data_IF_468934402156
#
_entry.id   IF_468934402156
#
_cell.length_a   1.000
_cell.length_b   1.000
_cell.length_c   1.000
_cell.angle_alpha   90.00
_cell.angle_beta   90.00
_cell.angle_gamma   90.00
#
_symmetry.space_group_name_H-M   'P 1'
#
loop_
_entity.id
_entity.type
_entity.pdbx_description
1 polymer ?
#
# COMPACT_ATOMS: atom_id res chain seq x y z
N UNK A 1 -3.30 5.58 -5.31
CA UNK A 1 -4.50 5.76 -4.44
C UNK A 1 -4.22 5.84 -3.00
N UNK A 2 -3.51 5.21 -2.17
CA UNK A 2 -3.73 5.47 -0.91
C UNK A 2 -2.64 6.84 -0.47
N UNK A 3 -1.70 6.86 -1.33
CA UNK A 3 -0.80 7.38 -0.81
C UNK A 3 -1.07 9.29 -1.54
N UNK A 4 -2.17 9.10 -2.39
CA UNK A 4 -2.97 10.64 -2.99
C UNK A 4 -3.95 11.14 -1.66
N UNK A 5 -4.53 9.85 -0.77
CA UNK A 5 -5.49 10.33 0.73
C UNK A 5 -4.41 10.37 1.62
N UNK A 6 -2.95 10.33 1.54
CA UNK A 6 -2.49 10.82 2.85
C UNK A 6 -1.70 11.92 2.45
N UNK A 7 -1.45 12.38 1.48
CA UNK A 7 -1.09 13.53 0.76
C UNK A 7 -2.00 14.59 0.65
N UNK A 8 -3.09 14.56 0.02
CA UNK A 8 -4.43 15.51 -0.39
C UNK A 8 -5.43 15.78 0.50
N UNK A 9 -5.67 14.49 1.28
CA UNK A 9 -6.84 14.29 2.37
C UNK A 9 -7.84 16.10 3.20
N UNK A 10 -6.83 17.00 2.44
CA UNK A 10 -7.79 18.41 3.17
C UNK A 10 -7.95 19.42 2.21
N UNK A 11 -7.27 18.67 0.84
CA UNK A 11 -7.95 19.44 -0.73
C UNK A 11 -8.72 18.85 -1.30
N UNK A 12 -9.31 19.92 -2.30
CA UNK A 12 -10.30 19.35 -3.56
C UNK A 12 -9.66 18.25 -4.08
N UNK A 13 -10.36 17.95 -4.88
CA UNK A 13 -9.99 17.41 -6.23
C UNK A 13 -8.76 17.22 -7.08
N UNK A 14 -7.86 17.39 -7.28
CA UNK A 14 -6.92 17.82 -8.56
C UNK A 14 -7.30 17.73 -9.37
N UNK A 15 -6.32 18.76 -10.48
CA UNK A 15 -6.99 19.86 -11.34
C UNK A 15 -6.08 18.93 -12.56
N UNK A 16 -4.49 18.79 -11.94
CA UNK A 16 -4.07 18.26 -12.62
C UNK A 16 -2.61 17.24 -11.55
N UNK A 17 -1.80 16.56 -11.90
CA UNK A 17 -0.79 15.95 -11.46
C UNK A 17 -1.34 14.69 -10.32
N UNK A 18 -0.89 14.05 -9.16
CA UNK A 18 -1.42 13.47 -8.79
C UNK A 18 -0.09 12.58 -8.07
N UNK A 19 0.56 11.64 -6.72
CA UNK A 19 1.58 11.87 -6.30
C UNK A 19 2.18 11.09 -6.71
N UNK A 20 1.55 9.47 -7.46
CA UNK A 20 2.32 8.88 -8.51
C UNK A 20 2.41 9.04 -9.66
N UNK A 21 1.47 9.16 -10.39
CA UNK A 21 0.77 9.64 -11.59
C UNK A 21 0.05 10.58 -11.95
N UNK A 22 0.12 10.99 -13.14
CA UNK A 22 -1.03 12.05 -13.52
C UNK A 22 -2.73 11.62 -13.81
N UNK A 23 -3.37 12.53 -12.90
CA UNK A 23 -4.38 12.09 -13.14
C UNK A 23 -5.16 12.48 -14.45
N UNK A 24 -5.10 11.74 -15.10
CA UNK A 24 -6.06 11.87 -16.74
C UNK A 24 -7.30 10.97 -17.02
N UNK A 25 -8.07 11.74 -17.43
CA UNK A 25 -9.65 10.58 -18.14
C UNK A 25 -8.67 9.76 -19.17
N UNK A 26 -9.51 8.49 -18.93
CA UNK A 26 -9.17 7.30 -19.71
C UNK A 26 -7.53 6.56 -20.21
N UNK A 27 -6.75 7.25 -19.42
CA UNK A 27 -5.67 6.82 -19.68
C UNK A 27 -4.70 6.37 -18.37
N UNK A 28 -4.01 5.21 -18.90
CA UNK A 28 -3.04 4.33 -18.05
C UNK A 28 -2.47 4.91 -17.09
N UNK A 29 -2.60 4.85 -15.66
CA UNK A 29 -1.41 5.49 -15.18
C UNK A 29 -0.73 5.21 -14.41
N UNK A 30 -0.02 4.19 -15.31
CA UNK A 30 0.87 3.33 -15.43
C UNK A 30 2.06 3.70 -16.41
N UNK A 31 1.83 4.40 -17.42
CA UNK A 31 2.94 5.06 -18.47
C UNK A 31 3.45 6.29 -17.63
N UNK A 32 2.18 7.09 -16.92
CA UNK A 32 2.90 8.28 -16.41
C UNK A 32 3.97 7.95 -15.04
N UNK A 33 3.31 7.24 -14.03
CA UNK A 33 4.25 6.35 -13.18
C UNK A 33 5.21 5.84 -13.39
N UNK A 34 5.71 4.98 -14.49
CA UNK A 34 7.02 4.70 -15.16
C UNK A 34 8.16 5.70 -15.79
N UNK A 35 7.40 6.68 -16.24
CA UNK A 35 8.02 7.95 -16.70
C UNK A 35 8.62 8.49 -15.75
N UNK A 36 8.12 8.67 -14.37
CA UNK A 36 8.47 9.43 -13.37
C UNK A 36 9.06 8.92 -12.33
N UNK A 37 8.84 7.33 -11.86
CA UNK A 37 9.49 6.60 -11.09
C UNK A 37 10.06 5.70 -11.90
N UNK A 38 11.11 5.25 -12.94
CA UNK A 38 11.54 3.92 -13.57
C UNK A 38 12.41 3.36 -12.57
N UNK A 39 12.46 3.71 -11.68
CA UNK A 39 13.34 2.35 -10.47
C UNK A 39 12.29 2.05 -9.45
N UNK A 40 11.32 3.06 -9.17
CA UNK A 40 10.59 2.44 -8.45
C UNK A 40 9.39 1.32 -8.99
N UNK A 41 9.33 1.45 -10.29
CA UNK A 41 8.32 0.51 -11.43
C UNK A 41 9.51 -0.60 -11.40
N UNK A 42 10.67 -0.89 -11.21
CA UNK A 42 11.03 -2.00 -11.99
C UNK A 42 10.81 -2.85 -10.52
N UNK A 43 11.63 -1.84 -9.07
CA UNK A 43 11.19 -2.08 -8.04
C UNK A 43 9.76 -3.15 -7.54
N UNK A 44 9.12 -2.54 -8.04
CA UNK A 44 7.77 -3.38 -8.12
C UNK A 44 7.42 -4.68 -8.43
N UNK A 45 8.20 -4.14 -9.99
CA UNK A 45 8.35 -5.18 -10.91
C UNK A 45 8.92 -6.74 -10.67
N UNK A 46 9.98 -6.60 -9.94
CA UNK A 46 10.85 -7.10 -9.08
C UNK A 46 10.14 -8.09 -8.16
N UNK A 47 9.00 -7.43 -7.22
CA UNK A 47 8.33 -7.87 -6.35
C UNK A 47 7.96 -9.86 -6.16
N UNK A 48 7.15 -9.79 -7.59
CA UNK A 48 6.85 -11.58 -7.46
C UNK A 48 7.77 -12.17 -7.77
N UNK A 49 9.01 -11.97 -8.91
CA UNK A 49 10.36 -12.31 -8.88
C UNK A 49 11.25 -12.78 -8.14
N UNK A 50 11.45 -11.83 -7.31
CA UNK A 50 12.47 -11.96 -5.69
C UNK A 50 11.68 -12.87 -4.47
N UNK A 51 10.34 -12.45 -4.39
CA UNK A 51 9.47 -12.90 -3.48
C UNK A 51 8.81 -14.34 -3.43
N UNK A 52 8.24 -14.80 -4.79
CA UNK A 52 7.72 -15.98 -5.26
C UNK A 52 8.09 -16.83 -4.86
N UNK A 53 9.48 -16.90 -5.27
CA UNK A 53 10.04 -18.29 -5.41
C UNK A 53 10.40 -19.04 -4.06
N UNK A 54 10.06 -18.15 -2.85
CA UNK A 54 10.31 -18.50 -1.50
C UNK A 54 9.20 -18.84 -1.06
N UNK A 55 8.26 -19.89 -2.06
CA UNK A 55 6.74 -20.17 -1.28
C UNK A 55 6.31 -19.30 -0.21
N UNK A 56 6.58 -18.27 -0.68
CA UNK A 56 5.81 -16.68 0.07
C UNK A 56 4.69 -16.39 -0.30
N UNK A 57 3.39 -16.37 0.44
CA UNK A 57 2.04 -16.28 0.37
C UNK A 57 1.49 -14.74 -0.36
N UNK A 58 0.50 -14.41 -0.68
CA UNK A 58 0.08 -13.37 -1.53
C UNK A 58 0.07 -12.26 -0.22
N UNK A 59 -0.29 -12.24 0.82
CA UNK A 59 -0.12 -11.42 2.19
C UNK A 59 1.42 -10.82 2.21
N UNK A 60 2.16 -11.41 2.13
CA UNK A 60 3.87 -10.85 2.01
C UNK A 60 4.10 -10.11 0.63
N UNK A 61 3.23 -10.66 -0.56
CA UNK A 61 3.53 -9.80 -1.59
C UNK A 61 2.95 -8.76 -1.84
N UNK A 62 1.94 -8.34 -1.18
CA UNK A 62 0.77 -7.46 -0.95
C UNK A 62 1.60 -6.32 0.30
N UNK A 63 2.23 -6.77 1.32
CA UNK A 63 2.87 -6.39 2.41
C UNK A 63 4.08 -5.57 1.69
N UNK A 64 5.21 -6.54 1.13
CA UNK A 64 5.97 -6.16 0.45
C UNK A 64 5.92 -4.83 -0.65
N UNK A 65 4.97 -5.24 -1.40
CA UNK A 65 4.30 -4.11 -2.58
C UNK A 65 4.27 -2.76 -2.11
N UNK A 66 3.25 -2.35 -0.25
CA UNK A 66 2.69 -1.68 0.37
C UNK A 66 4.04 -0.75 0.65
N UNK A 67 4.71 -1.77 1.47
CA UNK A 67 6.28 -1.33 1.76
C UNK A 67 7.56 -0.54 0.99
N UNK A 68 7.71 -0.79 -0.31
CA UNK A 68 8.10 -0.57 -1.60
C UNK A 68 7.76 1.03 -1.93
N UNK A 69 6.35 1.10 -1.92
CA UNK A 69 5.25 1.68 -2.40
C UNK A 69 5.85 3.88 -1.43
N UNK A 70 4.91 2.86 -0.07
CA UNK A 70 5.30 3.84 1.12
C UNK A 70 6.06 3.56 1.86
N UNK A 71 7.77 3.37 1.88
CA UNK A 71 8.14 3.15 3.13
C UNK A 71 8.59 4.02 4.06
N UNK A 72 7.54 5.26 4.03
CA UNK A 72 7.94 5.70 5.41
C UNK A 72 6.52 5.69 6.13
N UNK A 73 5.72 5.07 5.95
CA UNK A 73 4.75 4.16 6.61
C UNK A 73 4.98 3.03 7.80
N UNK A 74 4.57 2.72 8.81
CA UNK A 74 4.46 1.41 9.52
C UNK A 74 3.68 0.76 8.50
N UNK A 75 3.41 -0.72 7.93
CA UNK A 75 2.39 -1.54 7.30
C UNK A 75 2.70 -2.61 8.11
N UNK A 76 1.21 -3.07 8.63
CA UNK A 76 0.69 -3.91 9.81
C UNK A 76 0.05 -4.71 9.17
N UNK A 77 0.50 -6.41 8.87
CA UNK A 77 -0.66 -7.15 8.56
C UNK A 77 -1.11 -7.91 9.08
N UNK A 78 -2.77 -8.39 9.46
CA UNK A 78 -3.69 -9.29 10.20
C UNK A 78 -3.31 -10.22 9.79
N UNK A 79 -3.51 -11.27 10.64
CA UNK A 79 -3.77 -13.07 9.98
C UNK A 79 -4.94 -13.07 8.73
N UNK A 80 -4.72 -14.22 8.04
CA UNK A 80 -5.42 -14.32 7.04
C UNK A 80 -6.94 -14.98 7.75
N UNK A 81 -7.80 -14.47 7.57
CA UNK A 81 -9.15 -15.12 7.63
C UNK A 81 -10.17 -15.76 6.63
N UNK A 82 -10.76 -17.05 6.91
CA UNK A 82 -11.33 -18.00 6.18
C UNK A 82 -12.73 -18.01 5.97
N UNK A 83 -12.84 -18.10 7.34
CA UNK A 83 -14.53 -18.45 7.44
C UNK A 83 -15.44 -17.22 7.88
N UNK A 84 -16.45 -16.85 7.45
CA UNK A 84 -17.71 -15.75 7.58
C UNK A 84 -17.25 -15.38 8.61
N UNK A 85 -17.34 -15.94 9.95
CA UNK A 85 -16.99 -15.31 11.09
C UNK A 85 -15.82 -14.68 11.50
N UNK A 86 -15.43 -15.12 11.50
CA UNK A 86 -14.09 -14.70 11.10
C UNK A 86 -13.91 -13.16 10.89
N UNK A 87 -14.07 -13.27 9.34
CA UNK A 87 -14.60 -12.21 8.40
C UNK A 87 -14.86 -11.17 8.65
N UNK A 88 -16.46 -11.82 9.29
CA UNK A 88 -17.16 -10.59 10.29
C UNK A 88 -16.72 -9.90 11.22
N UNK A 89 -15.65 -10.57 12.09
CA UNK A 89 -15.22 -10.31 13.60
C UNK A 89 -14.10 -9.23 13.15
N UNK A 90 -13.52 -9.77 12.27
CA UNK A 90 -12.80 -8.97 11.57
C UNK A 90 -13.27 -7.54 11.55
N UNK A 91 -13.72 -7.22 10.26
CA UNK A 91 -14.56 -6.39 9.84
C UNK A 91 -15.42 -5.55 11.08
N UNK A 92 -16.00 -6.50 11.98
CA UNK A 92 -16.54 -5.57 12.66
C UNK A 92 -15.45 -4.44 13.76
N UNK A 93 -14.20 -5.30 13.96
CA UNK A 93 -12.60 -4.58 14.24
C UNK A 93 -12.72 -3.19 13.67
N UNK A 94 -12.32 -3.48 12.35
CA UNK A 94 -12.19 -1.88 11.53
C UNK A 94 -13.45 -0.95 12.16
N UNK A 95 -14.68 -1.46 12.18
CA UNK A 95 -15.64 -0.35 12.41
C UNK A 95 -15.52 0.23 13.53
N UNK A 96 -14.75 -0.15 14.48
CA UNK A 96 -14.86 0.10 16.36
C UNK A 96 -13.60 0.57 16.13
N UNK A 97 -12.84 0.62 15.27
CA UNK A 97 -11.13 1.66 15.06
C UNK A 97 -11.61 2.84 14.98
N UNK A 98 -10.40 3.82 15.29
CA UNK A 98 -10.53 5.53 14.77
C UNK A 98 -10.80 5.97 13.62
N UNK A 99 -11.68 6.65 13.68
CA UNK A 99 -11.39 7.45 12.57
C UNK A 99 -10.26 7.89 12.25
N UNK A 100 -10.09 8.04 10.72
CA UNK A 100 -8.95 8.26 9.70
C UNK A 100 -7.89 6.81 9.41
N UNK A 101 -8.24 5.82 10.09
CA UNK A 101 -7.45 4.55 9.87
C UNK A 101 -7.67 4.05 8.26
N UNK A 102 -6.92 3.55 7.59
CA UNK A 102 -6.81 3.33 6.47
C UNK A 102 -5.99 1.86 6.28
N UNK A 103 -6.89 0.81 5.37
CA UNK A 103 -6.31 -0.31 5.21
C UNK A 103 -5.81 -0.81 3.94
N UNK A 104 -5.02 -1.97 3.24
CA UNK A 104 -5.15 -2.21 2.23
C UNK A 104 -6.10 -3.75 2.33
N UNK A 105 -6.99 -3.93 1.78
CA UNK A 105 -7.81 -5.07 2.21
C UNK A 105 -7.40 -6.00 0.94
N UNK A 106 -6.69 -6.89 1.22
CA UNK A 106 -6.08 -8.34 0.24
C UNK A 106 -7.16 -9.70 0.08
N UNK A 107 -7.78 -9.38 -0.81
CA UNK A 107 -9.17 -11.08 -1.12
C UNK A 107 -8.46 -12.05 -2.40
N UNK A 108 -8.84 -12.92 -1.29
CA UNK A 108 -8.95 -14.47 -2.46
C UNK A 108 -10.57 -14.04 -3.00
N UNK A 109 -11.00 -14.07 -4.09
CA UNK A 109 -12.42 -14.35 -4.92
C UNK A 109 -12.48 -15.21 -5.13
N UNK A 110 -13.56 -15.73 -5.53
CA UNK A 110 -14.09 -17.24 -5.82
C UNK A 110 -14.71 -16.79 -7.30
N UNK A 111 -15.02 -17.17 -8.66
CA UNK A 111 -15.90 -17.11 -9.36
C UNK A 111 -17.12 -18.34 -9.24
N UNK A 112 -17.85 -18.09 -10.17
CA UNK A 112 -19.04 -19.31 -10.03
C UNK A 112 -18.03 -20.56 -10.82
N UNK A 113 -17.85 -20.25 -11.67
CA UNK A 113 -17.23 -21.42 -12.45
C UNK A 113 -15.65 -21.79 -11.61
N UNK A 114 -15.88 -21.46 -10.32
CA UNK A 114 -14.47 -22.42 -9.92
C UNK A 114 -13.01 -21.40 -9.69
N UNK A 115 -12.79 -20.68 -10.95
CA UNK A 115 -11.30 -19.99 -10.83
C UNK A 115 -11.79 -18.65 -9.69
N UNK A 116 -9.86 -19.33 -9.16
CA UNK A 116 -9.82 -18.06 -7.84
C UNK A 116 -8.94 -16.97 -8.48
N UNK A 117 -9.23 -15.80 -7.88
CA UNK A 117 -8.23 -14.89 -8.60
C UNK A 117 -8.00 -14.04 -7.15
N UNK A 118 -7.11 -13.09 -6.71
CA UNK A 118 -6.68 -12.34 -5.74
C UNK A 118 -6.80 -10.71 -6.37
N UNK A 119 -7.65 -10.00 -5.14
CA UNK A 119 -7.63 -8.63 -5.53
C UNK A 119 -7.45 -7.79 -4.09
N UNK A 120 -7.34 -6.49 -4.36
CA UNK A 120 -6.82 -5.72 -3.59
C UNK A 120 -7.86 -4.55 -3.34
N UNK A 121 -8.15 -4.09 -2.37
CA UNK A 121 -8.91 -2.94 -2.56
C UNK A 121 -8.99 -2.11 -0.95
N UNK A 122 -8.20 -0.49 -0.77
CA UNK A 122 -8.67 0.45 -0.03
C UNK A 122 -9.67 0.01 0.57
N UNK A 123 -9.67 0.12 1.91
CA UNK A 123 -10.68 0.36 3.51
C UNK A 123 -10.28 1.54 3.88
N UNK A 124 -11.39 2.56 4.21
CA UNK A 124 -11.18 4.14 5.29
C UNK A 124 -12.44 4.08 5.84
N UNK A 125 -11.63 4.21 7.47
CA UNK A 125 -12.32 4.05 8.73
C UNK A 125 -12.26 5.91 8.48
N UNK A 126 -14.06 6.14 8.47
CA UNK A 126 -14.40 7.58 8.67
C UNK A 126 -15.08 7.77 10.31
N UNK A 127 -16.12 8.98 9.97
CA UNK A 127 -16.52 8.84 11.40
C UNK A 127 -17.74 8.56 11.44
N UNK A 128 -18.36 8.33 10.13
CA UNK A 128 -19.78 7.46 9.40
C UNK A 128 -19.70 6.24 9.01
N UNK A 129 -18.54 5.05 9.20
CA UNK A 129 -18.57 3.89 8.56
C UNK A 129 -17.17 3.76 8.50
N UNK A 130 -17.30 2.39 7.34
CA UNK A 130 -16.10 2.04 6.59
C UNK A 130 -16.63 2.40 5.35
N UNK A 131 -15.15 3.02 4.41
CA UNK A 131 -15.59 3.53 2.95
C UNK A 131 -14.41 2.40 2.28
N UNK A 132 -15.24 1.51 1.23
CA UNK A 132 -14.95 0.75 0.63
C UNK A 132 -14.21 1.29 -0.52
N UNK A 133 -12.98 1.45 -1.09
CA UNK A 133 -13.11 2.49 -2.48
C UNK A 133 -12.65 1.24 -3.51
N UNK A 134 -13.59 1.05 -4.03
CA UNK A 134 -13.75 -0.37 -5.43
C UNK A 134 -12.30 0.00 -6.23
N UNK A 135 -11.37 -0.71 -6.76
CA UNK A 135 -10.43 -0.68 -7.47
C UNK A 135 -10.84 -1.95 -8.96
N UNK A 136 -10.77 -0.91 -10.00
CA UNK A 136 -11.28 -1.82 -11.27
C UNK A 136 -13.28 -1.35 -11.36
N UNK A 137 -13.63 -0.48 -11.65
CA UNK A 137 -14.36 -0.07 -11.54
C UNK A 137 -14.76 0.82 -13.06
N UNK A 138 -14.06 0.43 -14.23
CA UNK A 138 -14.20 0.80 -15.47
C UNK A 138 -15.76 0.93 -16.39
N UNK A 139 -16.38 0.18 -15.66
CA UNK A 139 -17.63 -0.14 -16.55
C UNK A 139 -18.83 0.58 -15.23
N UNK A 140 -18.39 1.75 -14.66
CA UNK A 140 -19.50 2.20 -13.51
C UNK A 140 -19.24 3.09 -13.84
N UNK A 141 -20.64 3.95 -14.09
CA UNK A 141 -20.22 5.49 -13.91
C UNK A 141 -19.94 6.62 -12.97
N UNK A 142 -19.71 7.73 -12.80
CA UNK A 142 -19.19 8.01 -11.87
C UNK A 142 -20.15 8.39 -10.69
N UNK A 143 -21.67 8.38 -11.26
CA UNK A 143 -22.22 8.84 -9.91
C UNK A 143 -22.94 7.08 -9.10
N UNK A 144 -22.90 6.48 -9.87
CA UNK A 144 -22.93 4.96 -9.34
C UNK A 144 -21.54 4.80 -8.51
N UNK A 145 -20.45 4.54 -8.84
CA UNK A 145 -18.90 5.32 -8.06
C UNK A 145 -19.08 6.41 -6.98
N UNK A 146 -19.45 6.87 -7.07
CA UNK A 146 -19.65 7.93 -6.03
C UNK A 146 -20.88 7.31 -4.86
N UNK A 147 -21.85 6.59 -5.12
CA UNK A 147 -22.97 6.39 -4.08
C UNK A 147 -22.10 4.67 -3.51
N UNK A 148 -21.17 3.99 -4.27
CA UNK A 148 -20.26 2.90 -3.43
C UNK A 148 -19.06 3.56 -2.63
N UNK A 149 -19.08 4.81 -3.31
CA UNK A 149 -18.73 5.24 -1.48
C UNK A 149 -18.95 5.98 0.11
N UNK A 150 -20.80 5.38 -0.18
CA UNK A 150 -21.08 5.59 0.79
C UNK A 150 -20.52 4.62 2.45
N UNK A 151 -20.51 5.56 3.37
CA UNK A 151 -20.01 4.83 4.56
C UNK A 151 -20.88 3.92 5.12
N UNK A 152 -20.37 2.76 5.90
CA UNK A 152 -21.49 1.95 6.74
C UNK A 152 -21.24 1.25 7.70
N UNK A 153 -22.20 1.32 8.90
CA UNK A 153 -21.41 0.80 10.09
C UNK A 153 -22.02 -0.89 9.94
N UNK A 154 -22.29 -1.21 9.03
CA UNK A 154 -22.95 -2.56 9.14
C UNK A 154 -21.78 -3.38 8.55
N UNK A 155 -21.19 -4.77 9.26
CA UNK A 155 -20.23 -5.18 8.94
C UNK A 155 -20.40 -6.63 7.58
N UNK A 156 -22.03 -6.78 7.53
CA UNK A 156 -22.34 -7.92 6.63
C UNK A 156 -22.83 -6.65 5.46
N UNK A 157 -23.05 -5.40 5.33
CA UNK A 157 -22.99 -4.52 4.35
C UNK A 157 -21.74 -4.73 3.43
N UNK A 158 -20.41 -4.46 4.50
CA UNK A 158 -19.01 -3.81 4.03
C UNK A 158 -18.88 -5.85 2.75
N UNK A 159 -19.06 -6.63 3.70
CA UNK A 159 -18.95 -8.00 3.03
C UNK A 159 -19.52 -8.37 1.79
N UNK A 160 -20.47 -8.51 1.87
CA UNK A 160 -21.92 -8.62 0.84
C UNK A 160 -21.69 -7.62 -0.72
N UNK A 161 -21.47 -6.49 -0.30
CA UNK A 161 -21.91 -5.29 -1.57
C UNK A 161 -20.46 -4.78 -1.97
N UNK A 162 -19.37 -5.08 -0.97
CA UNK A 162 -18.26 -4.26 -1.36
C UNK A 162 -16.78 -5.24 -1.29
N UNK A 163 -16.69 -6.32 -0.68
CA UNK A 163 -15.59 -6.89 -1.20
C UNK A 163 -16.10 -8.73 -1.66
N UNK A 164 -17.92 -9.01 -1.94
CA UNK A 164 -18.29 -9.75 -2.60
C UNK A 164 -18.82 -8.92 -3.81
N UNK A 165 -19.06 -9.20 -4.86
CA UNK A 165 -19.81 -9.83 -5.97
C UNK A 165 -20.91 -10.61 -6.27
N UNK A 166 -22.32 -10.62 -6.97
CA UNK A 166 -23.30 -11.72 -7.72
C UNK A 166 -22.08 -12.74 -8.15
N UNK A 167 -21.24 -12.50 -8.91
CA UNK A 167 -20.53 -13.62 -9.78
C UNK A 167 -18.80 -14.09 -9.26
N UNK A 168 -18.54 -13.60 -7.82
CA UNK A 168 -17.54 -13.54 -6.85
C UNK A 168 -17.57 -13.58 -5.55
N UNK A 169 -17.52 -14.49 -4.78
CA UNK A 169 -17.35 -14.87 -3.48
C UNK A 169 -15.92 -14.78 -2.63
N UNK A 170 -16.44 -14.50 -1.43
CA UNK A 170 -15.24 -13.99 -0.54
C UNK A 170 -14.31 -15.43 -0.45
N UNK A 171 -13.17 -16.05 -0.24
CA UNK A 171 -12.61 -17.01 0.39
C UNK A 171 -12.08 -16.95 1.73
N UNK A 172 -10.91 -15.65 0.86
CA UNK A 172 -10.28 -15.30 2.11
C UNK A 172 -9.80 -13.54 2.60
N UNK A 173 -9.91 -13.22 3.54
CA UNK A 173 -9.46 -11.48 3.54
C UNK A 173 -8.59 -12.07 4.55
N UNK A 174 -7.44 -11.06 3.94
CA UNK A 174 -6.25 -9.95 4.88
C UNK A 174 -6.51 -8.83 4.66
N UNK A 175 -5.95 -7.99 6.00
CA UNK A 175 -5.81 -6.59 5.75
C UNK A 175 -4.14 -6.11 6.08
N UNK A 176 -3.97 -5.41 5.42
CA UNK A 176 -2.46 -4.41 5.68
C UNK A 176 -3.00 -3.15 6.07
N UNK A 177 -3.00 -2.54 7.29
CA UNK A 177 -3.00 -1.29 7.87
C UNK A 177 -1.61 -0.13 7.57
N UNK A 178 -2.24 0.46 7.10
CA UNK A 178 -1.19 1.65 6.91
C UNK A 178 -1.24 2.79 7.95
N UNK A 179 -0.43 1.79 8.73
CA UNK A 179 0.02 2.68 10.37
C UNK A 179 1.20 4.13 10.46
N UNK A 180 1.13 4.46 11.48
CA UNK A 180 1.89 5.64 11.38
C UNK A 180 3.09 6.08 10.61
N UNK A 181 3.51 7.26 10.20
CA UNK A 181 4.99 7.61 9.75
C UNK A 181 6.01 6.81 10.28
N UNK A 182 6.87 5.62 9.96
CA UNK A 182 7.93 5.50 11.11
C UNK A 182 8.62 6.43 10.14
N UNK A 183 9.57 6.86 11.41
CA UNK A 183 10.73 7.68 11.52
C UNK A 183 11.63 6.87 11.94
N UNK A 184 12.16 6.46 10.27
CA UNK A 184 13.47 5.95 10.50
C UNK A 184 14.34 7.16 10.69
N UNK A 185 14.96 6.57 12.12
CA UNK A 185 16.08 7.76 12.98
C UNK A 185 17.23 7.55 11.52
N UNK A 186 17.64 6.51 10.73
CA UNK A 186 18.42 6.52 9.77
C UNK A 186 18.45 7.91 8.77
N UNK A 187 17.18 7.91 8.28
CA UNK A 187 16.58 9.11 7.65
C UNK A 187 16.68 10.42 7.89
N UNK A 188 17.14 10.74 9.41
CA UNK A 188 17.52 11.98 9.77
C UNK A 188 19.07 11.94 9.83
N UNK A 189 19.35 10.92 10.39
CA UNK A 189 20.89 10.55 10.88
C UNK A 189 21.86 10.50 9.23
N UNK A 190 21.30 10.07 7.79
CA UNK A 190 22.22 10.20 6.84
C UNK A 190 21.62 11.50 6.05
N UNK A 191 22.11 12.41 5.80
CA UNK A 191 22.40 13.31 4.90
C UNK A 191 22.75 13.24 3.89
N UNK A 192 21.56 13.02 2.53
CA UNK A 192 21.80 12.53 0.88
C UNK A 192 22.41 13.65 0.24
N UNK A 193 22.04 15.11 1.25
CA UNK A 193 21.82 16.40 0.53
C UNK A 193 23.43 16.80 0.01
N UNK A 194 23.48 16.88 -0.98
CA UNK A 194 25.07 17.05 -1.38
C UNK A 194 26.09 16.58 -1.60
N UNK A 195 26.09 15.09 -1.59
CA UNK A 195 27.01 14.43 -1.67
C UNK A 195 27.94 14.47 -2.87
N UNK A 196 27.52 15.04 -3.62
CA UNK A 196 28.28 15.11 -5.14
C UNK A 196 30.14 15.43 -5.03
N UNK A 197 30.38 15.58 -4.01
CA UNK A 197 31.95 15.47 -3.16
C UNK A 197 32.33 17.07 -4.29
N UNK A 198 31.47 18.11 -4.31
CA UNK A 198 31.56 19.41 -4.96
C UNK A 198 32.49 20.29 -3.80
N UNK A 199 33.39 20.53 -3.50
CA UNK A 199 33.82 21.76 -2.61
C UNK A 199 35.26 21.52 -2.65
N UNK A 200 35.80 22.58 -2.04
CA UNK A 200 37.25 22.68 -1.41
C UNK A 200 37.92 21.72 -0.71
N UNK A 201 37.08 21.01 0.05
CA UNK A 201 37.77 20.25 1.09
C UNK A 201 36.93 18.75 0.12
N UNK A 202 36.97 18.45 -0.56
CA UNK A 202 36.41 17.03 -1.21
C UNK A 202 35.85 15.88 -0.93
N UNK A 203 35.10 15.86 0.12
CA UNK A 203 34.61 14.74 0.95
C UNK A 203 33.36 14.08 0.51
N UNK A 204 33.24 13.67 -0.22
CA UNK A 204 32.26 12.70 -0.95
C UNK A 204 33.00 11.96 -2.12
N UNK A 205 32.29 10.77 -2.38
CA UNK A 205 32.52 9.95 -3.55
C UNK A 205 31.86 10.21 -4.83
N UNK A 206 31.00 11.01 -4.62
CA UNK A 206 30.43 11.32 -6.00
C UNK A 206 29.06 10.15 -6.72
N UNK A 207 29.44 9.17 -6.07
CA UNK A 207 28.63 7.91 -6.05
C UNK A 207 27.43 7.66 -4.66
N UNK A 208 26.01 7.29 -5.38
CA UNK A 208 24.99 7.07 -4.75
C UNK A 208 25.56 6.10 -3.30
N UNK A 209 24.45 6.07 -2.04
CA UNK A 209 25.29 5.24 -1.10
C UNK A 209 24.95 3.65 -1.32
N UNK A 210 25.87 2.54 -1.40
CA UNK A 210 25.81 1.38 -1.31
C UNK A 210 25.10 1.15 -0.45
N UNK A 211 24.59 -0.30 0.05
CA UNK A 211 24.53 -0.85 0.89
C UNK A 211 25.47 -1.73 1.64
N UNK A 212 27.17 -1.21 1.05
CA UNK A 212 28.26 -1.51 1.51
C UNK A 212 29.02 -0.35 1.98
N UNK A 213 28.47 0.98 2.12
CA UNK A 213 29.00 2.23 2.06
C UNK A 213 27.97 2.61 3.67
N UNK A 214 26.98 1.50 4.18
CA UNK A 214 26.32 1.95 5.44
C UNK A 214 26.28 0.86 6.11
N UNK A 215 27.70 1.20 7.18
CA UNK A 215 27.98 0.24 8.46
C UNK A 215 29.14 -0.72 7.72
N UNK A 216 29.97 -0.23 7.77
CA UNK A 216 30.93 -1.06 7.64
C UNK A 216 31.50 -1.14 9.09
N UNK A 217 31.82 -2.36 9.14
CA UNK A 217 32.36 -2.43 11.12
C UNK A 217 33.27 -3.73 10.55
N UNK A 218 34.65 -3.05 10.26
CA UNK A 218 35.90 -4.01 10.04
C UNK A 218 36.50 -4.78 11.35
N UNK A 219 36.20 -6.18 11.00
CA UNK A 219 36.22 -7.02 11.49
C UNK A 219 36.35 -7.77 13.11
N UNK A 220 36.15 -9.07 13.29
CA UNK A 220 36.43 -9.98 14.03
C UNK A 220 35.45 -9.77 15.52
N UNK A 221 35.28 -8.59 15.88
CA UNK A 221 35.20 -8.28 17.48
C UNK A 221 34.27 -6.73 17.77
N UNK A 222 34.00 -6.03 16.63
CA UNK A 222 33.21 -4.70 17.62
C UNK A 222 31.68 -4.88 16.69
N UNK A 223 30.62 -4.99 18.02
CA UNK A 223 29.62 -4.93 17.81
C UNK A 223 29.22 -3.17 17.13
N UNK A 224 28.11 -3.03 16.14
CA UNK A 224 27.74 -2.01 15.81
C UNK A 224 26.59 -1.59 16.49
N UNK A 225 26.53 -0.76 17.48
CA UNK A 225 25.47 -0.68 18.23
C UNK A 225 25.12 0.47 17.74
N UNK A 226 23.50 0.80 17.05
CA UNK A 226 23.42 1.94 16.76
C UNK A 226 22.45 2.38 18.26
N UNK A 227 22.74 3.40 18.75
CA UNK A 227 21.60 3.82 20.13
C UNK A 227 20.55 4.67 19.28
#
# INVERSE_FOLDING_TARGET
MLAELQEYHSQGPLQSGGYFFNTAPNTDPFISFRQRYPLLDMLLSDVPTVYSSAGRTTRQLGLVSARTVLPQYNWIASSEFITRSEIRSHITSLIASPSGRIWLAILRLRRTDGVSGWHAVPILRTSQGLVVIRTRASLTSLDNYRQSLTPTMDPDLVIDNYLERPDLSLERLTTIQLGEVYHNTFDFIISNRNCTGEGDDRRGTGEYPTSASVNQCSSRRNRCALQ
#
